data_IF_702977694489
#
_entry.id   IF_702977694489
#
_cell.length_a   1.000
_cell.length_b   1.000
_cell.length_c   1.000
_cell.angle_alpha   90.00
_cell.angle_beta   90.00
_cell.angle_gamma   90.00
#
_symmetry.space_group_name_H-M   'P 1'
#
loop_
_entity.id
_entity.type
_entity.pdbx_description
1 polymer ?
#
# COMPACT_ATOMS: atom_id res chain seq x y z
N UNK A 1 4.24 19.62 11.17
CA UNK A 1 5.77 18.91 11.36
C UNK A 1 6.40 17.81 10.24
N UNK A 2 5.42 17.00 10.37
CA UNK A 2 5.67 15.82 9.65
C UNK A 2 5.60 16.35 8.19
N UNK A 3 4.56 16.83 7.71
CA UNK A 3 4.46 17.52 6.26
C UNK A 3 5.41 18.21 5.81
N UNK A 4 6.24 18.94 7.05
CA UNK A 4 6.74 20.39 6.66
C UNK A 4 8.61 19.50 6.06
N UNK A 5 8.94 18.88 6.87
CA UNK A 5 10.17 17.99 7.17
C UNK A 5 9.81 16.94 6.11
N UNK A 6 8.49 16.26 5.43
CA UNK A 6 8.74 15.72 4.49
C UNK A 6 8.96 16.32 3.23
N UNK A 7 7.94 17.86 2.85
CA UNK A 7 8.22 18.82 1.82
C UNK A 7 9.75 19.07 1.77
N UNK A 8 10.63 19.10 2.95
CA UNK A 8 12.02 19.73 2.80
C UNK A 8 12.83 18.68 2.01
N UNK A 9 12.73 17.51 2.68
CA UNK A 9 13.32 16.03 1.99
C UNK A 9 13.17 16.01 0.60
N UNK A 10 12.15 15.70 0.13
CA UNK A 10 11.71 16.21 -1.14
C UNK A 10 12.30 16.90 -2.14
N UNK A 11 11.90 18.48 -1.82
CA UNK A 11 12.51 19.62 -2.03
C UNK A 11 14.20 19.04 -2.58
N UNK A 12 15.03 19.07 -1.38
CA UNK A 12 16.41 18.81 -1.23
C UNK A 12 16.65 17.73 -2.51
N UNK A 13 16.12 16.78 -2.13
CA UNK A 13 15.86 15.56 -3.56
C UNK A 13 15.84 15.80 -5.03
N UNK A 14 15.30 16.61 -4.86
CA UNK A 14 14.77 17.13 -6.40
C UNK A 14 15.12 18.45 -7.23
N UNK A 15 15.97 19.01 -6.41
CA UNK A 15 16.74 20.32 -7.38
C UNK A 15 17.87 20.47 -7.62
N UNK A 16 18.69 19.05 -7.35
CA UNK A 16 19.46 18.30 -7.99
C UNK A 16 20.77 19.04 -7.47
N UNK A 17 20.76 19.51 -6.01
CA UNK A 17 22.18 20.16 -5.54
C UNK A 17 22.88 19.33 -4.88
N UNK A 18 22.36 18.18 -4.82
CA UNK A 18 23.24 17.21 -3.42
C UNK A 18 22.77 15.66 -4.50
N UNK A 19 24.15 15.29 -4.60
CA UNK A 19 24.04 13.93 -5.04
C UNK A 19 23.59 12.90 -4.09
N UNK A 20 23.59 13.56 -2.75
CA UNK A 20 22.84 12.22 -1.22
C UNK A 20 22.25 13.47 -0.78
N UNK A 21 20.90 12.65 0.18
CA UNK A 21 20.34 13.92 1.09
C UNK A 21 20.35 12.91 2.71
N UNK A 22 20.83 13.47 3.17
CA UNK A 22 20.12 12.98 5.10
C UNK A 22 18.89 13.05 5.48
N UNK A 23 18.08 11.92 5.44
CA UNK A 23 16.63 12.05 5.74
C UNK A 23 16.56 12.18 7.48
N UNK A 24 17.19 12.72 8.51
CA UNK A 24 17.84 12.78 9.48
C UNK A 24 16.20 13.65 10.34
N UNK A 25 16.21 14.52 9.62
CA UNK A 25 15.23 15.92 9.93
C UNK A 25 13.59 15.09 10.23
N UNK A 26 13.69 14.27 9.28
CA UNK A 26 12.00 13.75 8.66
C UNK A 26 12.26 12.37 9.56
N UNK A 27 13.26 11.69 9.75
CA UNK A 27 12.85 10.11 10.78
C UNK A 27 12.88 11.11 11.70
N UNK A 28 13.51 11.89 12.48
CA UNK A 28 13.31 12.56 13.93
C UNK A 28 11.91 12.83 14.35
N UNK A 29 11.42 13.51 12.98
CA UNK A 29 9.74 13.83 13.39
C UNK A 29 8.92 12.59 13.36
N UNK A 30 8.86 11.84 12.25
CA UNK A 30 8.39 10.43 12.25
C UNK A 30 8.66 9.27 13.69
N UNK A 31 9.88 9.25 14.31
CA UNK A 31 10.09 8.87 15.40
C UNK A 31 9.48 9.40 16.34
N UNK A 32 9.41 10.88 16.88
CA UNK A 32 8.58 11.11 18.01
C UNK A 32 7.39 10.28 17.87
N UNK A 33 6.74 10.23 16.97
CA UNK A 33 5.41 9.72 17.31
C UNK A 33 5.22 7.89 16.76
N UNK A 34 6.23 7.28 16.33
CA UNK A 34 6.05 5.73 16.32
C UNK A 34 7.61 5.78 16.82
N UNK A 35 7.71 5.19 18.55
CA UNK A 35 8.69 4.90 18.91
C UNK A 35 9.70 3.80 18.72
N UNK A 36 9.10 2.71 18.00
CA UNK A 36 9.74 1.73 17.03
C UNK A 36 10.48 2.13 16.21
N UNK A 37 10.91 3.32 15.53
CA UNK A 37 11.35 3.58 14.31
C UNK A 37 12.32 4.51 14.85
N UNK A 38 12.13 4.94 16.62
CA UNK A 38 13.73 5.34 17.26
C UNK A 38 14.46 4.73 17.34
N UNK A 39 14.77 3.31 17.10
CA UNK A 39 15.42 2.51 17.78
C UNK A 39 16.04 2.07 16.47
N UNK A 40 17.44 1.88 16.25
CA UNK A 40 18.29 1.80 14.99
C UNK A 40 18.73 0.48 14.57
N UNK A 41 17.24 -0.01 14.87
CA UNK A 41 16.95 -1.72 14.30
C UNK A 41 16.17 -1.91 13.11
N UNK A 42 16.51 -3.41 12.17
CA UNK A 42 15.93 -3.00 11.34
C UNK A 42 14.29 -3.47 11.55
N UNK A 43 13.85 -2.84 10.40
CA UNK A 43 12.17 -2.40 10.38
C UNK A 43 11.35 -3.00 8.87
N UNK A 44 10.49 -3.42 9.03
CA UNK A 44 9.72 -3.39 7.79
C UNK A 44 9.22 -2.12 7.09
N UNK A 45 9.25 -2.25 6.40
CA UNK A 45 9.44 -0.87 5.28
C UNK A 45 7.83 -1.18 4.79
N UNK A 46 7.03 -2.06 4.69
CA UNK A 46 5.67 -2.08 4.37
C UNK A 46 5.11 -1.11 5.90
N UNK A 47 5.20 -1.42 6.90
CA UNK A 47 4.69 -0.61 8.26
C UNK A 47 5.13 0.50 8.37
N UNK A 48 6.68 0.61 8.17
CA UNK A 48 6.87 2.29 8.09
C UNK A 48 6.58 2.99 6.87
N UNK A 49 5.94 2.71 5.71
CA UNK A 49 5.14 3.34 4.53
C UNK A 49 3.40 3.43 5.05
N UNK A 50 3.05 2.98 6.05
CA UNK A 50 1.81 3.10 6.56
C UNK A 50 1.80 3.84 7.02
N UNK A 51 2.96 4.11 8.36
CA UNK A 51 2.94 5.31 9.33
C UNK A 51 3.33 6.41 8.49
N UNK A 52 4.14 6.54 7.49
CA UNK A 52 4.50 7.91 7.15
C UNK A 52 3.19 8.43 5.97
N UNK A 53 2.12 7.05 5.57
CA UNK A 53 0.98 8.11 4.76
C UNK A 53 0.02 8.32 5.85
N UNK A 54 0.13 7.68 6.70
CA UNK A 54 -1.06 8.40 7.50
C UNK A 54 -0.89 9.74 8.20
N UNK A 55 0.65 9.61 8.52
CA UNK A 55 1.36 10.93 9.51
C UNK A 55 0.88 11.92 8.48
N UNK A 56 1.41 11.77 6.95
CA UNK A 56 0.78 12.78 5.80
C UNK A 56 -0.26 13.10 5.39
N UNK A 57 -1.28 12.03 5.74
CA UNK A 57 -2.47 12.04 5.17
C UNK A 57 -3.58 13.17 6.51
N UNK A 58 -2.59 13.04 7.94
CA UNK A 58 -3.54 14.02 9.16
C UNK A 58 -2.91 15.09 8.72
N UNK A 59 -1.70 15.23 8.59
CA UNK A 59 -1.09 16.79 8.89
C UNK A 59 -1.62 17.50 7.62
N UNK A 60 -1.75 16.74 6.49
CA UNK A 60 -1.96 17.75 4.89
C UNK A 60 -4.09 17.71 5.27
N UNK A 61 -4.74 16.94 5.64
CA UNK A 61 -5.70 16.89 5.86
C UNK A 61 -6.35 18.04 6.73
N UNK A 62 -5.34 18.81 7.58
CA UNK A 62 -5.37 20.03 8.50
C UNK A 62 -5.00 21.22 8.07
N UNK A 63 -4.16 21.01 7.14
CA UNK A 63 -3.84 22.28 6.27
C UNK A 63 -5.04 22.33 5.47
N UNK A 64 -5.51 21.64 4.49
CA UNK A 64 -7.21 22.04 3.81
C UNK A 64 -8.16 22.31 4.42
N UNK A 65 -8.29 21.60 6.12
CA UNK A 65 -9.47 22.58 6.80
C UNK A 65 -9.32 23.54 7.24
N UNK A 66 -8.13 24.54 7.22
CA UNK A 66 -7.26 25.31 7.63
C UNK A 66 -7.80 26.59 6.65
N UNK A 67 -7.18 26.19 5.29
CA UNK A 67 -7.41 27.40 4.03
C UNK A 67 -8.69 27.13 3.74
N UNK A 68 -9.63 25.87 3.57
CA UNK A 68 -10.93 26.36 3.49
C UNK A 68 -11.47 27.39 4.98
N UNK A 69 -11.29 27.66 5.97
CA UNK A 69 -11.88 28.15 7.28
C UNK A 69 -11.28 29.48 6.85
N UNK A 70 -10.18 30.17 6.38
CA UNK A 70 -9.74 31.48 6.00
C UNK A 70 -10.19 32.19 5.12
N UNK A 71 -11.20 31.39 3.65
CA UNK A 71 -11.32 31.07 2.87
C UNK A 71 -13.02 31.75 2.73
N UNK A 72 -13.31 31.08 4.35
CA UNK A 72 -15.09 31.43 4.32
C UNK A 72 -15.36 32.36 5.34
N UNK A 73 -14.75 33.51 5.36
CA UNK A 73 -14.92 34.90 6.15
C UNK A 73 -15.80 35.90 5.57
N UNK A 74 -16.36 35.30 4.17
CA UNK A 74 -17.20 36.32 3.46
C UNK A 74 -18.76 36.05 3.18
N UNK A 75 -19.00 34.67 3.83
CA UNK A 75 -20.32 34.50 3.03
C UNK A 75 -20.98 33.24 4.53
N UNK A 76 -21.89 34.26 5.48
CA UNK A 76 -22.91 33.82 6.59
C UNK A 76 -23.59 32.59 5.72
N UNK A 77 -23.61 31.90 5.63
CA UNK A 77 -24.80 30.78 5.27
C UNK A 77 -24.38 29.34 4.27
N UNK A 78 -23.65 28.55 5.23
CA UNK A 78 -23.63 26.86 4.63
C UNK A 78 -23.39 26.04 5.74
N UNK A 79 -24.32 25.23 5.83
CA UNK A 79 -23.90 23.60 6.36
C UNK A 79 -22.88 23.37 7.47
N UNK A 80 -23.90 22.98 8.12
CA UNK A 80 -22.77 22.29 9.37
C UNK A 80 -22.39 20.74 9.19
N UNK A 81 -21.30 20.93 7.50
CA UNK A 81 -21.16 19.51 6.86
C UNK A 81 -19.95 19.46 7.45
N UNK A 82 -19.46 18.30 7.94
CA UNK A 82 -18.15 17.72 8.56
C UNK A 82 -17.19 17.92 7.62
N UNK A 83 -16.12 18.52 8.58
CA UNK A 83 -14.92 18.31 8.01
C UNK A 83 -14.76 17.40 6.56
N UNK A 84 -14.08 17.60 5.62
CA UNK A 84 -13.89 16.52 4.07
C UNK A 84 -12.75 15.84 5.05
N UNK A 85 -12.85 14.27 5.32
CA UNK A 85 -11.50 13.74 5.78
C UNK A 85 -10.85 12.94 4.85
N UNK A 86 -10.55 13.95 3.63
CA UNK A 86 -9.41 13.57 2.74
C UNK A 86 -8.65 14.77 2.77
N UNK A 87 -7.80 13.79 2.17
CA UNK A 87 -6.05 14.79 1.55
C UNK A 87 -5.57 14.35 0.61
N UNK A 88 -4.49 15.12 -0.07
CA UNK A 88 -4.11 14.55 -1.39
C UNK A 88 -3.39 12.85 -0.94
N UNK A 89 -3.36 12.26 -0.19
CA UNK A 89 -2.82 11.43 0.26
C UNK A 89 -3.73 9.74 -0.02
N UNK A 90 -5.22 10.41 0.26
CA UNK A 90 -6.51 9.57 0.20
C UNK A 90 -6.63 9.60 -1.40
N UNK A 91 -6.42 10.91 -2.05
CA UNK A 91 -6.97 10.99 -3.45
C UNK A 91 -5.93 10.41 -4.31
N UNK A 92 -4.59 9.97 -3.75
CA UNK A 92 -3.69 9.00 -4.68
C UNK A 92 -3.76 7.74 -4.29
N UNK A 93 -3.53 7.56 -3.05
CA UNK A 93 -3.73 6.13 -2.70
C UNK A 93 -4.44 5.69 -2.40
N UNK A 94 -5.72 5.68 -1.68
CA UNK A 94 -7.06 5.36 -1.07
C UNK A 94 -7.55 4.61 -2.10
N UNK A 95 -8.28 3.04 -2.18
CA UNK A 95 -8.79 1.93 -2.89
C UNK A 95 -9.57 1.90 -1.72
N UNK A 96 -10.85 1.31 -2.44
CA UNK A 96 -11.86 0.50 -1.85
C UNK A 96 -12.10 -1.06 -1.97
N UNK A 97 -12.07 -2.26 -1.27
CA UNK A 97 -12.82 -3.45 -1.35
C UNK A 97 -13.68 -3.28 -0.90
N UNK A 98 -14.99 -4.29 -1.32
CA UNK A 98 -16.15 -4.55 -0.46
C UNK A 98 -15.85 -6.34 -0.68
N UNK A 99 -16.14 -6.70 0.38
CA UNK A 99 -16.45 -7.69 0.82
C UNK A 99 -17.72 -8.18 1.06
N UNK A 100 -17.86 -9.35 -0.25
CA UNK A 100 -19.00 -9.89 0.00
C UNK A 100 -19.20 -10.90 1.17
N UNK A 101 -19.94 -11.09 1.82
CA UNK A 101 -19.77 -12.26 3.00
C UNK A 101 -21.14 -13.02 2.60
N UNK A 102 -21.45 -14.05 2.64
CA UNK A 102 -22.66 -14.93 2.41
C UNK A 102 -22.55 -16.24 3.25
N UNK A 103 -23.68 -15.88 3.81
CA UNK A 103 -23.84 -17.02 5.37
C UNK A 103 -24.14 -18.80 4.40
N UNK A 104 -23.27 -19.41 4.62
CA UNK A 104 -23.51 -20.68 4.04
C UNK A 104 -25.38 -21.13 4.20
N UNK A 105 -25.80 -21.62 5.49
CA UNK A 105 -26.59 -21.79 5.79
C UNK A 105 -27.80 -20.90 5.41
N UNK A 106 -28.13 -19.99 5.92
CA UNK A 106 -29.64 -19.08 5.21
C UNK A 106 -29.35 -17.94 3.80
N UNK A 107 -28.20 -18.37 3.49
CA UNK A 107 -27.60 -17.77 1.87
C UNK A 107 -27.90 -16.13 2.12
N UNK A 108 -27.66 -15.60 2.75
CA UNK A 108 -27.89 -14.41 3.63
C UNK A 108 -26.42 -13.54 2.83
N UNK A 109 -26.58 -12.58 1.76
CA UNK A 109 -25.25 -11.57 1.81
C UNK A 109 -25.11 -10.14 2.56
N UNK A 110 -24.26 -10.14 3.16
CA UNK A 110 -23.60 -8.95 3.55
C UNK A 110 -22.19 -8.32 2.68
N UNK A 111 -22.50 -6.76 2.60
CA UNK A 111 -21.79 -6.29 2.13
C UNK A 111 -20.31 -5.60 3.42
N UNK A 112 -19.40 -5.58 3.53
CA UNK A 112 -18.67 -4.73 3.88
C UNK A 112 -17.71 -4.28 3.09
N UNK A 113 -17.76 -2.55 3.05
CA UNK A 113 -16.35 -1.93 2.23
C UNK A 113 -15.42 -1.93 3.44
N UNK A 114 -14.38 -1.75 2.79
CA UNK A 114 -12.72 -1.69 3.62
C UNK A 114 -12.16 -0.24 2.67
N UNK A 115 -10.96 0.37 3.16
CA UNK A 115 -10.43 0.96 2.35
C UNK A 115 -9.47 0.58 2.64
N UNK A 116 -8.04 0.99 1.91
CA UNK A 116 -6.67 0.55 1.89
C UNK A 116 -6.23 1.26 1.25
N UNK A 117 -4.79 1.54 1.47
CA UNK A 117 -3.85 2.51 1.11
C UNK A 117 -2.31 1.34 0.50
N UNK A 118 -2.53 -0.34 0.93
CA UNK A 118 -1.56 -1.04 0.82
C UNK A 118 -2.72 -2.43 0.61
N UNK A 119 -2.20 -3.49 -0.84
CA UNK A 119 -2.81 -4.58 -0.85
C UNK A 119 -1.51 -5.53 -0.39
N UNK A 120 -1.86 -5.80 0.68
CA UNK A 120 -1.05 -6.99 1.10
C UNK A 120 -1.60 -8.30 0.20
N UNK A 121 -0.45 -9.19 -0.62
CA UNK A 121 -1.06 -9.97 -1.66
C UNK A 121 -0.10 -11.35 -0.73
N UNK A 122 -0.82 -12.62 -0.62
CA UNK A 122 -0.36 -13.95 -0.11
C UNK A 122 0.30 -14.28 -1.57
N UNK A 123 1.27 -14.97 -1.64
CA UNK A 123 1.83 -15.63 -2.10
C UNK A 123 1.73 -17.17 -2.70
N UNK A 124 1.07 -17.89 -3.64
CA UNK A 124 0.28 -18.76 -3.59
C UNK A 124 1.37 -20.34 -3.69
N UNK A 125 2.67 -19.88 -4.40
CA UNK A 125 3.74 -20.66 -5.14
C UNK A 125 4.32 -20.68 -4.45
N UNK A 126 5.85 -21.42 -3.77
CA UNK A 126 7.37 -22.02 -3.51
C UNK A 126 7.75 -21.77 -4.50
N UNK A 127 7.79 -22.12 -5.65
CA UNK A 127 9.06 -22.17 -6.43
C UNK A 127 8.62 -20.90 -7.23
N UNK A 128 7.77 -20.47 -7.72
CA UNK A 128 7.61 -19.09 -8.66
C UNK A 128 6.32 -19.04 -8.95
N UNK A 129 5.54 -17.77 -9.45
CA UNK A 129 4.47 -17.40 -9.61
C UNK A 129 4.49 -15.79 -10.72
N UNK A 130 3.15 -15.33 -11.06
CA UNK A 130 3.32 -14.09 -11.07
C UNK A 130 2.32 -13.54 -10.58
N UNK A 131 2.38 -12.28 -10.24
CA UNK A 131 1.75 -11.26 -9.82
C UNK A 131 0.33 -11.19 -9.75
N UNK A 132 -0.30 -11.47 -11.41
CA UNK A 132 -1.59 -12.70 -11.44
C UNK A 132 -2.21 -13.40 -10.90
N UNK A 133 -1.13 -14.39 -10.33
CA UNK A 133 -1.49 -15.57 -9.39
C UNK A 133 -1.60 -15.34 -8.15
N UNK A 134 -0.82 -13.97 -7.63
CA UNK A 134 -1.38 -13.41 -5.53
C UNK A 134 -2.26 -12.56 -5.80
N UNK A 135 -2.86 -12.07 -7.36
CA UNK A 135 -4.13 -11.47 -7.08
C UNK A 135 -5.06 -12.32 -7.11
N UNK A 136 -5.21 -13.24 -8.13
CA UNK A 136 -6.31 -14.51 -7.88
C UNK A 136 -6.28 -15.12 -6.82
N UNK A 137 -5.12 -15.10 -6.02
CA UNK A 137 -5.43 -15.69 -4.96
C UNK A 137 -5.81 -14.69 -4.11
N UNK A 138 -5.40 -13.63 -3.79
CA UNK A 138 -6.26 -12.60 -3.23
C UNK A 138 -7.70 -12.53 -3.44
N UNK A 139 -8.12 -12.67 -4.46
CA UNK A 139 -9.38 -12.22 -5.05
C UNK A 139 -10.71 -13.71 -5.11
N UNK A 140 -10.03 -14.14 -4.75
CA UNK A 140 -10.88 -16.12 -4.58
C UNK A 140 -11.43 -16.17 -3.75
N UNK A 141 -12.68 -16.51 -4.03
CA UNK A 141 -13.64 -16.83 -2.61
C UNK A 141 -13.31 -17.94 -1.74
N UNK A 142 -13.04 -16.87 -0.30
CA UNK A 142 -12.47 -17.99 0.18
C UNK A 142 -13.79 -18.57 1.20
N UNK A 143 -13.56 -19.71 2.30
CA UNK A 143 -14.82 -20.12 3.29
C UNK A 143 -14.31 -19.75 4.31
N UNK A 144 -14.52 -19.52 5.23
CA UNK A 144 -14.48 -19.35 6.55
C UNK A 144 -15.36 -20.10 7.12
N UNK A 145 -14.36 -21.26 8.01
CA UNK A 145 -15.10 -22.92 8.68
C UNK A 145 -14.73 -22.49 9.97
N UNK A 146 -14.86 -23.48 10.63
CA UNK A 146 -14.70 -23.80 12.20
C UNK A 146 -14.61 -22.85 12.93
N UNK A 147 -13.27 -22.17 13.29
CA UNK A 147 -12.90 -21.16 14.51
C UNK A 147 -12.95 -20.08 13.93
N UNK A 148 -12.97 -19.29 12.34
CA UNK A 148 -13.41 -18.24 11.50
C UNK A 148 -14.60 -18.73 11.15
N UNK A 149 -15.78 -18.88 11.65
CA UNK A 149 -17.24 -18.66 11.31
C UNK A 149 -17.65 -17.20 12.01
N UNK A 150 -18.25 -16.84 11.64
CA UNK A 150 -18.85 -14.97 11.61
C UNK A 150 -20.45 -15.25 11.97
N UNK A 151 -20.69 -14.70 13.13
CA UNK A 151 -21.83 -13.87 13.57
C UNK A 151 -22.71 -13.65 12.33
N UNK A 152 -24.13 -14.68 11.87
CA UNK A 152 -24.99 -14.02 11.24
C UNK A 152 -26.14 -13.90 11.83
N UNK A 153 -26.53 -12.70 11.18
CA UNK A 153 -27.46 -11.15 12.26
C UNK A 153 -28.88 -12.46 12.16
N UNK A 154 -28.96 -13.09 10.88
CA UNK A 154 -30.35 -13.91 10.31
C UNK A 154 -30.57 -14.91 11.09
N UNK A 155 -29.42 -15.90 11.25
CA UNK A 155 -29.17 -16.84 11.89
C UNK A 155 -29.41 -16.87 13.51
N UNK A 156 -28.41 -15.50 14.30
CA UNK A 156 -28.45 -15.24 15.55
C UNK A 156 -27.50 -16.33 15.98
N UNK A 157 -26.78 -16.66 15.32
CA UNK A 157 -25.47 -17.59 15.59
C UNK A 157 -23.96 -17.77 14.67
N UNK A 158 -23.62 -18.18 15.20
CA UNK A 158 -21.94 -18.46 14.36
C UNK A 158 -22.18 -19.43 13.35
N UNK A 159 -21.90 -19.07 12.39
CA UNK A 159 -22.55 -20.00 10.73
C UNK A 159 -21.02 -19.88 9.95
N UNK A 160 -20.95 -20.87 8.81
CA UNK A 160 -19.87 -21.08 7.74
C UNK A 160 -20.58 -19.83 6.89
N UNK A 161 -18.90 -19.41 6.42
CA UNK A 161 -19.43 -18.07 5.14
C UNK A 161 -18.48 -17.60 4.19
N UNK A 162 -19.18 -18.22 3.29
CA UNK A 162 -18.30 -17.76 1.84
C UNK A 162 -17.65 -15.98 2.06
N UNK A 163 -16.45 -15.70 1.65
CA UNK A 163 -16.16 -14.29 1.81
C UNK A 163 -15.31 -14.25 -0.18
N UNK A 164 -15.56 -13.21 -0.39
CA UNK A 164 -15.24 -12.79 -1.83
C UNK A 164 -14.87 -10.89 -1.65
N UNK A 165 -13.78 -10.69 -2.02
CA UNK A 165 -13.23 -9.05 -2.44
C UNK A 165 -13.63 -9.03 -3.54
N UNK A 166 -13.50 -7.48 -3.74
CA UNK A 166 -13.76 -6.89 -4.95
C UNK A 166 -13.41 -5.65 -5.12
N UNK A 167 -13.22 -4.91 -5.55
CA UNK A 167 -12.41 -3.66 -6.05
C UNK A 167 -13.74 -2.91 -6.46
N UNK A 168 -13.69 -1.79 -5.33
CA UNK A 168 -15.09 -0.71 -5.30
C UNK A 168 -14.66 0.79 -6.16
N UNK A 169 -13.03 0.92 -5.43
CA UNK A 169 -12.76 1.85 -6.20
C UNK A 169 -11.61 1.65 -5.84
N UNK A 170 -10.56 1.69 -7.42
CA UNK A 170 -9.16 1.49 -7.34
C UNK A 170 -8.12 3.31 -7.59
N UNK A 171 -7.32 3.02 -6.99
CA UNK A 171 -6.42 4.29 -6.23
C UNK A 171 -5.72 4.78 -7.41
N UNK A 172 -5.37 5.72 -7.38
CA UNK A 172 -4.51 6.20 -8.47
C UNK A 172 -3.25 5.91 -8.75
N UNK A 173 -2.26 5.81 -7.43
CA UNK A 173 -1.28 4.66 -7.24
C UNK A 173 -1.76 3.73 -6.28
N UNK A 174 -1.63 2.64 -6.85
CA UNK A 174 -1.72 1.06 -6.10
C UNK A 174 -0.66 0.70 -5.58
N UNK A 175 -0.75 0.25 -4.36
CA UNK A 175 1.16 -0.40 -3.96
C UNK A 175 0.09 -1.75 -3.47
N UNK A 176 1.31 -2.78 -4.04
CA UNK A 176 1.48 -4.08 -3.99
C UNK A 176 2.38 -5.05 -2.55
N UNK A 177 1.93 -4.77 -1.49
CA UNK A 177 2.90 -5.60 -0.32
C UNK A 177 2.89 -7.10 -0.84
N UNK A 178 4.10 -7.98 -0.94
CA UNK A 178 4.53 -9.40 -1.40
C UNK A 178 4.61 -10.00 0.31
N UNK A 179 3.53 -10.85 0.56
CA UNK A 179 3.93 -11.16 2.24
C UNK A 179 4.73 -12.79 2.12
N UNK A 180 5.86 -12.00 2.09
CA UNK A 180 7.33 -12.79 1.74
C UNK A 180 7.52 -13.09 3.34
N UNK A 181 7.33 -12.76 4.95
CA UNK A 181 7.15 -12.69 5.72
C UNK A 181 6.20 -14.22 6.33
N UNK A 182 6.71 -15.37 6.51
CA UNK A 182 5.62 -16.28 7.04
C UNK A 182 6.23 -16.46 8.78
N UNK A 183 5.29 -17.16 9.75
CA UNK A 183 5.57 -17.79 10.62
C UNK A 183 5.40 -19.24 10.87
N UNK A 184 6.43 -20.08 10.90
CA UNK A 184 6.13 -21.96 11.03
C UNK A 184 6.26 -22.00 12.51
N UNK A 185 5.40 -22.21 13.59
CA UNK A 185 5.51 -21.93 14.27
C UNK A 185 5.99 -21.18 15.29
N UNK A 186 7.46 -21.49 15.61
CA UNK A 186 8.30 -20.54 16.86
C UNK A 186 9.00 -20.03 15.79
N UNK A 187 9.49 -20.04 14.49
CA UNK A 187 10.40 -19.72 13.86
C UNK A 187 9.45 -18.85 12.22
N UNK A 188 10.55 -17.69 12.40
CA UNK A 188 9.63 -17.41 11.00
C UNK A 188 10.94 -16.83 9.77
N UNK A 189 10.37 -17.76 8.67
CA UNK A 189 10.66 -17.52 7.34
C UNK A 189 10.17 -16.78 6.48
N UNK A 190 11.51 -16.17 5.34
CA UNK A 190 11.48 -15.09 4.14
C UNK A 190 10.81 -16.25 3.11
N UNK A 191 9.99 -16.16 2.21
CA UNK A 191 9.58 -16.75 0.94
C UNK A 191 10.61 -15.93 -0.04
N UNK A 192 11.68 -16.54 -0.55
CA UNK A 192 12.39 -16.45 -1.42
C UNK A 192 11.67 -16.57 -3.05
N UNK A 193 10.79 -16.64 -3.47
CA UNK A 193 9.46 -17.12 -4.48
C UNK A 193 9.99 -16.03 -5.64
N UNK A 194 10.37 -15.98 -6.82
CA UNK A 194 10.55 -15.47 -7.70
C UNK A 194 9.09 -15.17 -8.61
N UNK A 195 8.46 -14.01 -8.21
CA UNK A 195 7.00 -13.07 -8.70
C UNK A 195 7.25 -12.62 -9.87
N UNK A 196 7.03 -12.84 -10.57
CA UNK A 196 6.99 -12.04 -12.53
C UNK A 196 5.68 -11.11 -12.19
N UNK A 197 6.17 -9.54 -12.13
CA UNK A 197 5.42 -8.38 -12.50
C UNK A 197 5.61 -8.04 -13.14
N UNK A 198 4.50 -7.68 -14.39
CA UNK A 198 4.20 -6.82 -15.37
C UNK A 198 4.90 -4.98 -15.22
N UNK A 199 5.97 -4.55 -15.97
CA UNK A 199 6.28 -3.55 -16.02
C UNK A 199 5.09 -2.23 -16.39
N UNK A 200 4.68 -2.60 -17.12
CA UNK A 200 3.46 -1.87 -18.10
C UNK A 200 1.90 -2.75 -18.10
N UNK A 201 0.96 -2.22 -18.54
CA UNK A 201 -0.26 -3.02 -18.80
C UNK A 201 -0.89 -3.75 -17.71
N UNK A 202 -0.75 -3.62 -16.27
CA UNK A 202 -1.54 -4.26 -15.41
C UNK A 202 -2.65 -4.07 -15.75
N UNK A 203 -3.71 -4.68 -15.60
CA UNK A 203 -5.22 -4.99 -15.45
C UNK A 203 -5.26 -5.62 -14.89
N UNK A 204 -6.22 -4.78 -13.57
CA UNK A 204 -7.15 -5.15 -12.53
C UNK A 204 -8.80 -5.57 -12.66
N UNK A 205 -9.19 -4.95 -13.79
CA UNK A 205 -10.65 -5.43 -14.45
C UNK A 205 -11.23 -6.77 -14.20
N UNK A 206 -10.21 -7.84 -13.81
CA UNK A 206 -11.32 -9.02 -13.53
C UNK A 206 -11.33 -8.81 -11.84
N UNK A 207 -10.91 -8.35 -10.85
CA UNK A 207 -10.72 -7.99 -9.45
C UNK A 207 -11.92 -6.82 -9.78
N UNK A 208 -11.88 -5.94 -10.30
CA UNK A 208 -13.18 -4.80 -10.20
C UNK A 208 -14.46 -4.77 -10.66
N UNK A 209 -15.15 -4.18 -9.71
CA UNK A 209 -16.72 -4.06 -10.04
C UNK A 209 -16.70 -3.57 -11.14
N UNK A 210 -17.86 -3.78 -12.36
CA UNK A 210 -18.22 -3.17 -13.22
C UNK A 210 -18.43 -1.52 -14.05
N UNK A 211 -18.77 -1.20 -12.42
CA UNK A 211 -19.42 0.16 -12.53
C UNK A 211 -18.07 1.24 -12.11
N UNK A 212 -17.29 0.61 -11.63
CA UNK A 212 -15.83 1.61 -11.69
C UNK A 212 -14.62 1.51 -12.65
N UNK A 213 -15.05 0.22 -13.80
CA UNK A 213 -14.08 -0.40 -14.48
C UNK A 213 -14.09 0.91 -15.79
N UNK A 214 -13.55 1.87 -15.86
CA UNK A 214 -13.30 2.09 -17.19
C UNK A 214 -11.75 2.32 -17.09
N UNK A 215 -10.71 1.65 -17.75
CA UNK A 215 -9.17 2.09 -18.41
C UNK A 215 -8.14 1.81 -17.03
N UNK A 216 -8.17 1.55 -16.11
CA UNK A 216 -7.80 1.39 -15.12
C UNK A 216 -6.13 0.20 -15.43
N UNK A 217 -5.58 1.13 -16.42
CA UNK A 217 -3.85 -0.06 -16.95
C UNK A 217 -3.00 0.86 -15.94
N UNK A 218 -2.41 0.14 -15.16
CA UNK A 218 -1.54 0.56 -14.11
C UNK A 218 0.40 0.02 -15.00
N UNK A 219 1.26 1.38 -14.65
CA UNK A 219 2.51 0.94 -14.81
C UNK A 219 3.39 0.98 -13.43
N UNK A 220 4.09 0.42 -13.27
CA UNK A 220 5.13 -0.20 -12.44
C UNK A 220 6.21 1.24 -12.63
N UNK A 221 6.24 2.27 -11.62
CA UNK A 221 7.06 3.17 -11.03
C UNK A 221 8.36 2.84 -10.20
N UNK A 222 8.16 1.91 -9.43
CA UNK A 222 8.54 1.52 -8.15
C UNK A 222 9.07 0.19 -7.57
N UNK A 223 9.86 0.15 -7.59
CA UNK A 223 10.13 -1.34 -6.60
C UNK A 223 10.51 -1.37 -5.09
N UNK A 224 10.46 -1.42 -3.99
CA UNK A 224 11.23 -2.02 -3.22
C UNK A 224 11.50 -3.23 -2.94
N UNK A 225 12.64 -3.26 -3.00
CA UNK A 225 13.29 -4.78 -2.45
C UNK A 225 14.06 -5.06 -1.29
N UNK A 226 13.91 -6.57 -1.06
CA UNK A 226 14.50 -7.09 0.64
C UNK A 226 15.48 -7.60 0.24
N UNK A 227 16.42 -7.97 0.61
CA UNK A 227 17.48 -8.94 0.98
C UNK A 227 17.98 -9.59 2.20
N UNK A 228 18.36 -10.55 2.39
CA UNK A 228 18.39 -11.01 3.97
C UNK A 228 16.74 -11.21 4.49
N UNK A 229 17.40 -11.41 5.97
CA UNK A 229 15.79 -11.75 6.85
C UNK A 229 15.42 -10.53 7.39
N UNK A 230 14.00 -10.28 8.00
CA UNK A 230 13.71 -9.23 9.44
C UNK A 230 14.74 -8.74 10.09
N UNK A 231 14.93 -9.40 10.83
CA UNK A 231 15.89 -9.16 11.63
C UNK A 231 17.73 -8.81 11.35
N UNK A 232 18.03 -9.11 9.98
CA UNK A 232 19.15 -8.75 9.44
C UNK A 232 19.35 -9.00 7.58
N UNK A 233 18.69 -8.18 7.49
CA UNK A 233 19.06 -8.05 5.48
C UNK A 233 19.00 -6.34 5.22
N UNK A 234 18.67 -6.35 4.20
CA UNK A 234 18.39 -4.62 3.86
C UNK A 234 17.89 -3.98 2.36
N UNK A 235 17.32 -3.30 2.54
CA UNK A 235 16.25 -2.99 1.30
C UNK A 235 16.94 -1.75 0.34
N UNK A 236 16.90 -1.83 -0.40
CA UNK A 236 17.35 -0.73 -1.93
C UNK A 236 15.54 -0.71 -2.70
N UNK A 237 15.92 0.72 -3.14
CA UNK A 237 14.67 0.92 -4.20
C UNK A 237 15.08 1.11 -5.75
N UNK A 238 14.19 0.47 -6.58
CA UNK A 238 14.43 0.61 -7.90
C UNK A 238 13.19 1.76 -8.32
N UNK A 239 13.44 3.05 -8.53
CA UNK A 239 12.79 4.02 -9.14
C UNK A 239 12.95 4.22 -10.65
N UNK A 240 11.35 4.49 -11.51
CA UNK A 240 11.21 5.04 -13.12
C UNK A 240 11.25 6.47 -12.46
N UNK A 241 12.43 7.14 -13.44
CA UNK A 241 12.11 8.57 -13.31
C UNK A 241 11.50 9.30 -14.33
N UNK A 242 10.59 10.06 -13.42
CA UNK A 242 9.17 10.49 -14.54
C UNK A 242 8.87 11.09 -16.16
N UNK A 243 10.54 11.86 -16.36
CA UNK A 243 10.57 12.71 -17.50
C UNK A 243 11.35 11.85 -18.34
N UNK A 244 12.26 10.93 -18.10
CA UNK A 244 13.42 9.91 -18.92
C UNK A 244 12.99 8.76 -18.97
N UNK A 245 11.86 7.86 -18.10
CA UNK A 245 11.37 7.19 -18.17
C UNK A 245 12.65 5.68 -17.99
N UNK A 246 13.45 6.03 -17.39
CA UNK A 246 14.97 5.42 -17.01
C UNK A 246 14.63 5.03 -15.59
N UNK A 247 15.30 3.76 -15.63
CA UNK A 247 14.78 3.15 -13.91
C UNK A 247 16.80 3.87 -13.50
N UNK A 248 16.16 3.70 -11.88
CA UNK A 248 17.39 3.68 -11.03
C UNK A 248 17.74 2.74 -10.13
N UNK A 249 18.71 2.35 -9.67
CA UNK A 249 18.56 1.76 -8.31
C UNK A 249 19.41 2.54 -7.36
N UNK A 250 18.77 2.80 -6.19
CA UNK A 250 18.79 3.61 -4.93
C UNK A 250 18.86 2.60 -4.19
N UNK A 251 20.60 2.76 -3.42
CA UNK A 251 20.94 1.68 -2.35
C UNK A 251 21.56 2.82 -1.69
N UNK A 252 20.84 3.12 -0.69
CA UNK A 252 21.26 4.41 0.62
C UNK A 252 22.12 5.25 -0.20
N UNK A 253 23.05 5.35 -0.10
CA UNK A 253 23.17 7.36 -0.48
C UNK A 253 23.95 6.97 -2.01
N UNK A 254 24.11 5.75 -2.75
CA UNK A 254 24.44 5.35 -4.23
C UNK A 254 22.98 5.05 -5.01
N UNK A 255 23.42 5.90 -6.27
CA UNK A 255 22.43 5.82 -7.30
C UNK A 255 22.84 5.11 -8.44
N UNK A 256 22.25 4.41 -9.13
CA UNK A 256 22.94 3.82 -10.61
C UNK A 256 22.01 3.57 -11.27
N UNK A 257 22.26 4.14 -12.86
CA UNK A 257 20.74 3.86 -13.57
C UNK A 257 21.19 1.97 -14.08
N UNK A 258 20.03 1.20 -14.25
CA UNK A 258 19.62 0.58 -14.44
C UNK A 258 18.70 -0.12 -15.61
N UNK A 259 19.07 -1.36 -16.64
CA UNK A 259 18.11 -1.76 -17.58
C UNK A 259 16.84 -2.06 -17.10
N UNK A 260 15.40 -1.59 -17.61
CA UNK A 260 14.51 -2.50 -17.78
C UNK A 260 14.03 -3.93 -17.65
N UNK A 261 15.29 -4.69 -17.91
CA UNK A 261 15.60 -5.94 -17.74
C UNK A 261 16.08 -6.78 -16.27
N UNK A 262 16.80 -5.18 -15.49
CA UNK A 262 17.11 -5.76 -14.22
C UNK A 262 16.28 -5.07 -13.22
N UNK A 263 14.78 -4.69 -13.35
CA UNK A 263 13.73 -4.42 -12.60
C UNK A 263 13.27 -5.44 -12.22
N UNK A 264 13.11 -6.67 -12.82
CA UNK A 264 12.65 -8.05 -12.38
C UNK A 264 13.52 -8.53 -10.98
N UNK A 265 13.25 -8.46 -9.97
CA UNK A 265 13.71 -9.69 -9.24
C UNK A 265 13.04 -10.48 -8.20
N UNK A 266 13.58 -11.39 -7.80
CA UNK A 266 13.18 -12.09 -6.52
C UNK A 266 12.81 -11.61 -4.91
N UNK A 267 13.79 -10.16 -5.53
CA UNK A 267 13.71 -9.55 -4.07
C UNK A 267 12.68 -8.82 -3.75
N UNK A 268 12.15 -8.46 -4.55
CA UNK A 268 10.59 -7.51 -4.59
C UNK A 268 9.50 -7.62 -3.64
N UNK A 269 9.74 -7.02 -2.89
CA UNK A 269 8.84 -6.67 -1.82
C UNK A 269 7.53 -5.67 -1.82
N UNK A 270 8.15 -4.70 -1.89
CA UNK A 270 6.39 -3.64 -2.14
C UNK A 270 6.90 -2.82 -3.64
N UNK A 271 5.31 -3.33 -4.14
CA UNK A 271 5.60 -2.67 -6.24
C UNK A 271 5.04 -1.39 -6.03
N UNK A 272 5.38 -0.54 -6.83
CA UNK A 272 4.21 0.96 -6.77
C UNK A 272 3.94 1.26 -8.57
N UNK A 273 2.33 1.34 -8.12
CA UNK A 273 2.03 0.97 -9.50
C UNK A 273 0.53 2.18 -9.85
#
# INVERSE_FOLDING_TARGET
ESAAAFSCLVSDMWLGEFDCVSPEAFHSVLAKRYPTFSKRTQQDAQEFLICVLNELHEALKKVGAQLCKSRCITDAKASRGGVSETSIITQLFEGQLSYDITCLECKTTTNRPESFTVLSLPIPSKSGCSLQDCLKCFFQQDTLTWNNQIHCSWCGTKQDAAVKATITKAPQIIIFHLKRFEWQGKHERKLSTDICYPLSHLDLSPYSSPRFCKDAAYSLCAVVNHSGFLDDGHYTAFCKHSVTNTWYSCDDAQVTEIPNSSVQTDTAYLLFY
#
